data_IF_884290934847
#
_entry.id   IF_884290934847
#
_cell.length_a   1.000
_cell.length_b   1.000
_cell.length_c   1.000
_cell.angle_alpha   90.00
_cell.angle_beta   90.00
_cell.angle_gamma   90.00
#
_symmetry.space_group_name_H-M   'P 1'
#
loop_
_entity.id
_entity.type
_entity.pdbx_description
1 polymer ?
#
# COMPACT_ATOMS: atom_id res chain seq x y z
N UNK A 1 9.01 -21.17 -2.90
CA UNK A 1 9.18 -20.01 -1.96
C UNK A 1 9.78 -19.84 -0.42
N UNK A 2 10.49 -18.57 -0.09
CA UNK A 2 10.83 -18.90 1.22
C UNK A 2 9.71 -17.77 2.16
N UNK A 3 8.94 -17.43 1.68
CA UNK A 3 8.24 -16.56 2.76
C UNK A 3 6.31 -16.66 2.32
N UNK A 4 5.88 -17.32 3.31
CA UNK A 4 4.65 -17.51 2.61
C UNK A 4 3.33 -16.38 2.28
N UNK A 5 3.74 -15.45 2.85
CA UNK A 5 3.09 -14.31 2.76
C UNK A 5 3.53 -12.80 2.86
N UNK A 6 2.96 -11.93 1.96
CA UNK A 6 3.83 -10.71 1.99
C UNK A 6 2.35 -10.00 1.99
N UNK A 7 2.36 -8.86 2.95
CA UNK A 7 1.27 -8.23 3.21
C UNK A 7 1.58 -6.70 2.70
N UNK A 8 1.66 -5.91 2.09
CA UNK A 8 1.65 -4.75 1.83
C UNK A 8 0.26 -3.69 2.21
N UNK A 9 0.58 -2.75 3.32
CA UNK A 9 0.12 -1.36 3.41
C UNK A 9 -0.30 -0.67 2.82
N UNK A 10 -1.28 -0.40 2.28
CA UNK A 10 -1.48 0.52 1.24
C UNK A 10 -1.64 2.15 2.21
N UNK A 11 -2.05 3.35 1.58
CA UNK A 11 -2.39 4.29 2.03
C UNK A 11 -2.85 5.14 1.13
N UNK A 12 -3.77 6.07 0.99
CA UNK A 12 -4.11 7.55 0.16
C UNK A 12 -2.85 8.26 0.10
N UNK A 13 -2.47 8.66 -1.04
CA UNK A 13 -1.50 9.58 -0.97
C UNK A 13 -1.68 10.75 -0.08
N UNK A 14 -2.70 11.15 0.03
CA UNK A 14 -3.03 12.62 0.49
C UNK A 14 -3.01 12.46 2.12
N UNK A 15 -3.44 10.87 2.77
CA UNK A 15 -3.34 10.76 3.61
C UNK A 15 -1.84 10.51 4.35
N UNK A 16 -1.16 9.76 3.95
CA UNK A 16 0.81 9.52 3.49
C UNK A 16 1.33 10.81 3.87
N UNK A 17 0.97 11.91 2.98
CA UNK A 17 1.68 12.87 3.02
C UNK A 17 1.22 13.60 4.34
N UNK A 18 -0.07 13.80 4.80
CA UNK A 18 -0.51 14.19 6.01
C UNK A 18 -0.02 13.55 7.33
N UNK A 19 0.40 12.09 7.21
CA UNK A 19 1.11 11.45 8.45
C UNK A 19 2.64 11.56 8.34
N UNK A 20 3.18 11.64 7.49
CA UNK A 20 4.21 12.08 7.15
C UNK A 20 5.34 13.77 7.88
N UNK A 21 4.28 14.40 7.27
CA UNK A 21 4.07 15.55 8.01
C UNK A 21 4.30 15.94 9.30
N UNK A 22 3.10 15.22 9.98
CA UNK A 22 3.30 14.88 11.31
C UNK A 22 4.46 14.57 12.07
N UNK A 23 4.99 13.74 11.11
CA UNK A 23 6.70 13.19 11.91
C UNK A 23 7.59 14.06 11.55
N UNK A 24 7.16 15.87 11.69
CA UNK A 24 8.16 15.89 11.10
C UNK A 24 9.92 15.81 9.97
N UNK A 25 9.00 15.05 9.33
CA UNK A 25 9.89 14.45 8.04
C UNK A 25 9.85 15.92 6.95
N UNK A 26 11.46 15.73 6.58
CA UNK A 26 11.66 16.71 5.81
C UNK A 26 10.72 17.07 4.05
N UNK A 27 10.36 17.82 3.68
CA UNK A 27 9.97 17.93 2.13
C UNK A 27 10.31 16.89 1.22
N UNK A 28 11.02 16.65 1.36
CA UNK A 28 12.21 15.88 0.07
C UNK A 28 11.52 14.58 0.60
N UNK A 29 11.99 14.09 1.56
CA UNK A 29 11.32 12.65 2.24
C UNK A 29 10.40 12.57 2.02
N UNK A 30 9.16 13.49 2.33
CA UNK A 30 7.77 12.70 2.56
C UNK A 30 7.36 12.86 0.76
N UNK A 31 8.15 13.50 -0.02
CA UNK A 31 7.72 13.58 -1.40
C UNK A 31 8.32 12.46 -2.05
N UNK A 32 9.34 11.80 -1.82
CA UNK A 32 9.94 10.50 -2.13
C UNK A 32 9.15 9.45 -1.61
N UNK A 33 8.21 9.10 -0.20
CA UNK A 33 7.52 8.05 0.10
C UNK A 33 6.38 8.47 -0.35
N UNK A 34 5.49 9.10 -0.69
CA UNK A 34 4.51 9.54 -1.21
C UNK A 34 4.69 9.09 -2.50
N UNK A 35 5.29 9.65 -3.48
CA UNK A 35 5.84 8.84 -4.97
C UNK A 35 6.25 7.67 -4.99
N UNK A 36 7.09 6.63 -3.75
CA UNK A 36 6.64 5.72 -4.10
C UNK A 36 5.59 4.43 -4.08
N UNK A 37 4.24 5.01 -2.95
CA UNK A 37 3.49 4.21 -2.89
C UNK A 37 2.20 4.98 -3.77
N UNK A 38 2.56 5.71 -4.69
CA UNK A 38 1.92 6.10 -5.82
C UNK A 38 2.57 5.09 -6.90
N UNK A 39 3.50 4.99 -6.88
CA UNK A 39 3.98 3.97 -8.12
C UNK A 39 3.77 2.24 -7.40
N UNK A 40 3.37 2.28 -6.49
CA UNK A 40 3.56 0.62 -6.06
C UNK A 40 4.84 0.33 -5.63
N UNK A 41 5.90 0.76 -5.25
CA UNK A 41 7.17 0.05 -5.34
C UNK A 41 6.98 -0.91 -4.42
N UNK A 42 6.78 -0.62 -2.89
CA UNK A 42 6.55 -1.65 -2.38
C UNK A 42 6.33 -3.13 -2.95
N UNK A 43 5.00 -2.88 -3.69
CA UNK A 43 4.17 -3.95 -4.11
C UNK A 43 5.32 -4.56 -5.38
N UNK A 44 5.91 -4.11 -6.34
CA UNK A 44 6.96 -4.17 -7.47
C UNK A 44 8.13 -4.89 -6.69
N UNK A 45 8.43 -4.19 -5.54
CA UNK A 45 9.62 -4.92 -4.91
C UNK A 45 9.82 -6.44 -4.18
N UNK A 46 8.59 -6.59 -3.95
CA UNK A 46 8.03 -8.16 -3.53
C UNK A 46 7.90 -9.42 -4.78
N UNK A 47 7.18 -8.54 -5.52
CA UNK A 47 7.16 -9.37 -6.60
C UNK A 47 8.38 -9.82 -7.60
N UNK A 48 9.54 -8.82 -7.78
CA UNK A 48 10.61 -9.05 -8.14
C UNK A 48 11.49 -9.81 -7.26
N UNK A 49 11.97 -10.32 -5.95
CA UNK A 49 12.12 -11.00 -5.58
C UNK A 49 11.71 -12.73 -5.48
N UNK A 50 10.77 -12.86 -6.25
CA UNK A 50 9.95 -14.27 -6.72
C UNK A 50 10.02 -15.35 -5.15
N UNK A 51 10.54 -14.94 -4.21
CA UNK A 51 10.85 -15.58 -2.86
C UNK A 51 9.37 -15.60 -1.87
N UNK A 52 8.35 -14.65 -2.21
CA UNK A 52 6.93 -14.87 -1.47
C UNK A 52 5.88 -15.23 -2.11
N UNK A 53 5.08 -16.60 -1.91
CA UNK A 53 4.25 -17.57 -2.58
C UNK A 53 2.74 -16.62 -2.63
N UNK A 54 2.46 -15.91 -1.41
CA UNK A 54 1.34 -14.98 -1.88
C UNK A 54 1.00 -13.51 -1.12
N UNK A 55 1.60 -12.71 -2.31
CA UNK A 55 1.56 -11.24 -2.01
C UNK A 55 0.19 -10.62 -2.33
N UNK A 56 -0.26 -9.85 -1.19
CA UNK A 56 -1.67 -9.38 -1.15
C UNK A 56 -1.24 -7.64 -0.78
N UNK A 57 -2.50 -6.92 -0.73
CA UNK A 57 -2.33 -5.33 -1.03
C UNK A 57 -3.68 -4.88 0.40
N UNK A 58 -3.22 -3.85 0.80
CA UNK A 58 -4.45 -3.93 1.94
C UNK A 58 -4.55 -2.29 1.97
N UNK A 59 -5.83 -1.94 1.75
CA UNK A 59 -5.88 0.10 2.04
C UNK A 59 -6.37 0.02 3.22
N UNK A 60 -5.08 1.05 3.95
CA UNK A 60 -5.64 1.50 5.20
C UNK A 60 -5.98 2.48 5.34
N UNK A 61 -6.57 3.78 4.07
CA UNK A 61 -6.68 4.93 4.33
C UNK A 61 -8.40 4.96 4.85
N UNK A 62 -9.00 4.39 5.06
CA UNK A 62 -10.33 4.55 5.68
C UNK A 62 -10.85 3.21 6.72
N UNK A 63 -10.14 2.48 6.86
CA UNK A 63 -10.33 1.30 7.77
C UNK A 63 -10.89 1.18 9.32
N UNK A 64 -11.25 0.21 9.12
CA UNK A 64 -11.20 -0.33 11.00
C UNK A 64 -10.04 -1.43 11.01
N UNK A 65 -8.87 -0.49 11.75
CA UNK A 65 -7.72 -1.65 11.96
C UNK A 65 -7.99 -2.86 13.09
N UNK A 66 -8.74 -3.16 13.81
CA UNK A 66 -9.19 -4.05 14.13
C UNK A 66 -9.97 -5.09 13.14
N UNK A 67 -10.70 -4.91 12.29
CA UNK A 67 -11.30 -5.61 11.05
C UNK A 67 -10.24 -5.85 10.34
N UNK A 68 -9.32 -5.48 9.67
CA UNK A 68 -8.04 -5.26 9.00
C UNK A 68 -7.03 -6.69 9.85
N UNK A 69 -6.60 -6.33 10.92
CA UNK A 69 -5.99 -7.18 12.00
C UNK A 69 -6.71 -8.78 12.01
N UNK A 70 -7.88 -8.93 12.33
CA UNK A 70 -8.67 -10.03 11.88
C UNK A 70 -8.59 -10.76 10.49
N UNK A 71 -8.98 -9.71 9.69
CA UNK A 71 -8.72 -10.28 8.23
C UNK A 71 -6.98 -11.00 8.11
N UNK A 72 -5.90 -10.07 8.66
CA UNK A 72 -5.10 -10.94 8.63
C UNK A 72 -4.44 -11.83 8.97
N UNK A 73 -4.98 -11.99 10.26
CA UNK A 73 -5.02 -13.43 11.35
C UNK A 73 -5.57 -14.52 10.78
N UNK A 74 -6.86 -14.44 9.80
CA UNK A 74 -7.78 -15.27 9.07
C UNK A 74 -6.81 -15.72 8.07
N UNK A 75 -6.88 -14.73 7.09
CA UNK A 75 -5.21 -15.61 6.02
C UNK A 75 -4.07 -16.11 6.45
N UNK A 76 -3.33 -15.49 7.34
CA UNK A 76 -2.18 -16.59 7.92
C UNK A 76 -2.76 -17.60 8.27
N UNK A 77 -3.79 -17.63 9.10
CA UNK A 77 -3.97 -19.10 9.91
C UNK A 77 -4.85 -20.17 9.42
N UNK A 78 -5.80 -19.29 8.13
CA UNK A 78 -6.83 -20.51 7.51
C UNK A 78 -6.63 -20.71 5.66
N UNK A 79 -5.55 -19.76 5.61
CA UNK A 79 -5.48 -19.38 3.93
C UNK A 79 -6.82 -18.92 3.72
N UNK A 80 -7.98 -18.02 3.80
CA UNK A 80 -8.80 -17.64 3.34
C UNK A 80 -9.27 -15.79 3.00
N UNK A 81 -9.93 -15.70 2.44
CA UNK A 81 -10.16 -14.18 2.63
C UNK A 81 -9.41 -13.16 1.75
N UNK A 82 -7.93 -13.87 1.16
CA UNK A 82 -7.26 -13.36 0.32
C UNK A 82 -7.52 -12.62 -0.89
N UNK A 83 -8.78 -12.98 -1.44
CA UNK A 83 -9.52 -12.64 -2.60
C UNK A 83 -10.08 -10.90 -2.49
N UNK A 84 -10.27 -11.00 -0.99
CA UNK A 84 -10.65 -9.12 -0.85
C UNK A 84 -9.21 -8.43 -0.97
N UNK A 85 -8.17 -9.15 -0.95
CA UNK A 85 -6.84 -8.01 -0.56
C UNK A 85 -5.79 -8.61 -2.07
N UNK A 86 -6.60 -9.02 -3.17
CA UNK A 86 -5.66 -9.13 -4.27
C UNK A 86 -4.86 -8.07 -5.34
N UNK A 87 -4.05 -8.32 -5.36
CA UNK A 87 -3.26 -6.85 -5.74
C UNK A 87 -3.79 -6.67 -7.25
N UNK A 88 -3.33 -5.27 -7.22
CA UNK A 88 -4.09 -4.42 -8.56
C UNK A 88 -5.60 -4.27 -8.30
N UNK A 89 -5.90 -3.85 -7.08
CA UNK A 89 -7.33 -3.35 -6.48
C UNK A 89 -6.99 -1.97 -6.79
N UNK A 90 -5.90 -1.60 -6.05
CA UNK A 90 -5.16 -0.03 -5.49
C UNK A 90 -4.33 0.25 -6.39
N UNK A 91 -4.56 1.12 -7.49
CA UNK A 91 -4.37 2.36 -8.47
C UNK A 91 -4.20 3.72 -8.33
N UNK A 92 -3.68 4.06 -7.26
CA UNK A 92 -3.45 5.61 -6.75
C UNK A 92 -2.99 6.57 -8.02
N UNK A 93 -2.11 5.95 -8.59
CA UNK A 93 -1.77 6.67 -10.21
C UNK A 93 -2.80 6.72 -11.08
N UNK A 94 -3.79 5.89 -11.09
CA UNK A 94 -4.80 6.21 -12.01
C UNK A 94 -5.66 7.13 -11.44
N UNK A 95 -5.66 6.90 -9.90
CA UNK A 95 -6.78 8.11 -9.34
C UNK A 95 -6.11 9.42 -8.84
N UNK A 96 -5.05 9.36 -8.88
CA UNK A 96 -4.72 10.71 -8.92
C UNK A 96 -4.58 11.45 -10.40
N UNK A 97 -4.34 10.53 -11.32
CA UNK A 97 -4.21 11.13 -12.54
C UNK A 97 -5.82 11.49 -13.09
N UNK A 98 -6.56 10.76 -12.39
CA UNK A 98 -8.29 11.31 -13.09
C UNK A 98 -8.33 12.29 -12.43
N UNK A 99 -8.44 12.46 -11.15
CA UNK A 99 -8.68 13.62 -10.19
C UNK A 99 -7.92 15.02 -10.58
N UNK A 100 -7.02 14.77 -11.20
CA UNK A 100 -6.38 15.89 -11.52
C UNK A 100 -5.42 16.45 -10.48
N UNK A 101 -4.97 15.33 -9.38
CA UNK A 101 -3.81 15.65 -8.40
C UNK A 101 -2.63 14.84 -8.30
N UNK A 102 -2.39 14.47 -10.03
CA UNK A 102 -0.73 13.49 -9.96
C UNK A 102 0.30 14.77 -9.92
N UNK A 103 0.03 15.84 -9.97
CA UNK A 103 1.00 17.43 -10.49
C UNK A 103 1.21 17.98 -8.79
N UNK A 104 0.56 17.32 -7.80
CA UNK A 104 1.06 18.43 -6.66
C UNK A 104 2.17 17.31 -6.03
N UNK A 105 1.90 15.73 -6.69
CA UNK A 105 3.39 14.85 -5.85
C UNK A 105 4.06 14.58 -7.00
N UNK A 106 4.83 15.32 -8.15
CA UNK A 106 5.46 15.03 -8.74
C UNK A 106 5.98 16.51 -9.93
N UNK A 107 5.27 17.72 -9.64
CA UNK A 107 6.10 18.94 -9.96
C UNK A 107 7.39 19.31 -8.66
#
# INVERSE_FOLDING_TARGET
>A
KLIDYGIVLRCHPNILKSRLEKRNYNERKIKENVQAEILGDCVSFLLEKKIIKTVIEIDTTNENFEEIAEDMVSIIKNDKGFEKYALGKIDWLEELFTNNHLDEFFE
#
